data_IF_014602933051
#
_entry.id   IF_014602933051
#
_cell.length_a   1.000
_cell.length_b   1.000
_cell.length_c   1.000
_cell.angle_alpha   90.00
_cell.angle_beta   90.00
_cell.angle_gamma   90.00
#
_symmetry.space_group_name_H-M   'P 1'
#
loop_
_entity.id
_entity.type
_entity.pdbx_description
1 polymer ?
#
# COMPACT_ATOMS: atom_id res chain seq x y z
N UNK A 1 59.71 -42.13 5.31
CA UNK A 1 58.36 -42.78 5.50
C UNK A 1 57.44 -42.45 6.37
N UNK A 2 56.66 -41.82 6.42
CA UNK A 2 55.33 -40.98 6.52
C UNK A 2 54.35 -42.43 6.76
N UNK A 3 54.06 -42.31 8.42
CA UNK A 3 53.09 -43.11 8.57
C UNK A 3 52.00 -43.39 7.75
N UNK A 4 51.17 -44.50 7.65
CA UNK A 4 50.07 -44.67 7.13
C UNK A 4 48.84 -43.70 7.94
N UNK A 5 49.53 -43.98 9.29
CA UNK A 5 48.13 -43.91 10.29
C UNK A 5 47.83 -42.30 10.73
N UNK A 6 48.92 -41.14 10.50
CA UNK A 6 48.40 -39.66 10.48
C UNK A 6 47.66 -39.64 8.80
N UNK A 7 47.38 -39.91 8.10
CA UNK A 7 46.28 -39.63 7.08
C UNK A 7 45.17 -40.20 6.79
N UNK A 8 45.04 -41.40 8.01
CA UNK A 8 43.45 -41.80 8.29
C UNK A 8 43.38 -40.67 9.33
N UNK A 9 43.83 -40.42 10.11
CA UNK A 9 43.27 -39.68 11.04
C UNK A 9 43.06 -38.38 10.84
N UNK A 10 43.59 -37.96 9.74
CA UNK A 10 43.29 -36.49 9.15
C UNK A 10 42.09 -36.42 7.73
N UNK A 11 41.86 -37.40 7.25
CA UNK A 11 40.67 -37.76 6.51
C UNK A 11 39.17 -37.73 7.12
N UNK A 12 39.45 -38.46 8.69
CA UNK A 12 37.91 -38.40 9.58
C UNK A 12 37.81 -37.24 10.12
N UNK A 13 39.15 -36.51 10.55
CA UNK A 13 38.95 -35.08 11.11
C UNK A 13 38.17 -34.09 10.32
N UNK A 14 38.43 -34.53 8.42
CA UNK A 14 37.84 -33.21 7.50
C UNK A 14 36.25 -33.98 7.05
N UNK A 15 36.23 -35.24 7.48
CA UNK A 15 35.33 -35.33 7.15
C UNK A 15 33.46 -35.56 8.21
N UNK A 16 34.56 -35.27 9.42
CA UNK A 16 33.30 -34.74 10.58
C UNK A 16 33.35 -33.37 10.37
N UNK A 17 34.45 -32.70 9.83
CA UNK A 17 33.99 -30.96 9.71
C UNK A 17 33.33 -30.80 8.39
N UNK A 18 33.38 -31.66 7.58
CA UNK A 18 32.45 -31.31 6.76
C UNK A 18 30.62 -31.87 6.78
N UNK A 19 30.79 -32.56 7.29
CA UNK A 19 29.37 -33.06 8.04
C UNK A 19 28.55 -32.50 9.07
N UNK A 20 29.40 -31.35 9.97
CA UNK A 20 28.89 -30.59 11.02
C UNK A 20 28.68 -29.13 10.28
N UNK A 21 29.60 -28.84 9.12
CA UNK A 21 29.40 -27.86 8.18
C UNK A 21 27.85 -28.09 7.75
N UNK A 22 27.46 -29.29 7.47
CA UNK A 22 26.08 -29.63 6.58
C UNK A 22 25.08 -29.63 7.26
N UNK A 23 24.96 -29.53 8.75
CA UNK A 23 24.21 -29.37 9.63
C UNK A 23 23.84 -28.02 9.87
N UNK A 24 24.18 -26.73 9.82
CA UNK A 24 23.99 -25.44 10.14
C UNK A 24 23.59 -25.15 8.92
N UNK A 25 23.84 -25.76 7.51
CA UNK A 25 22.62 -25.08 6.50
C UNK A 25 21.25 -25.31 6.73
N UNK A 26 20.95 -25.94 7.42
CA UNK A 26 19.55 -26.22 7.22
C UNK A 26 18.31 -25.42 8.33
N UNK A 27 18.81 -24.19 8.78
CA UNK A 27 17.91 -23.04 8.89
C UNK A 27 17.17 -23.07 8.21
N UNK A 28 16.09 -23.75 7.56
CA UNK A 28 15.41 -23.59 6.69
C UNK A 28 14.13 -22.77 7.41
N UNK A 29 14.15 -21.11 7.05
CA UNK A 29 13.31 -20.48 7.35
C UNK A 29 12.01 -20.90 7.40
N UNK A 30 11.15 -21.00 8.29
CA UNK A 30 10.08 -21.24 8.54
C UNK A 30 9.26 -20.68 7.29
N UNK A 31 9.05 -21.22 6.16
CA UNK A 31 8.20 -20.92 4.81
C UNK A 31 7.15 -20.58 5.46
N UNK A 32 6.78 -19.13 5.85
CA UNK A 32 5.81 -18.54 6.21
C UNK A 32 5.22 -18.79 5.09
N UNK A 33 3.42 -19.81 4.73
CA UNK A 33 2.85 -19.62 3.96
C UNK A 33 1.96 -18.19 3.74
N UNK A 34 2.86 -17.55 2.66
CA UNK A 34 2.19 -16.24 2.04
C UNK A 34 0.88 -15.60 1.64
N UNK A 35 0.00 -15.71 1.29
CA UNK A 35 -1.31 -15.04 0.59
C UNK A 35 -1.60 -13.84 0.39
N UNK A 36 -0.12 -13.84 -0.71
CA UNK A 36 -0.52 -12.83 -1.46
C UNK A 36 -1.47 -12.45 -2.42
N UNK A 37 -2.28 -11.19 -2.00
CA UNK A 37 -2.82 -10.50 -3.63
C UNK A 37 -3.01 -9.22 -4.06
N UNK A 38 -3.16 -9.14 -4.67
CA UNK A 38 -3.37 -7.67 -5.13
C UNK A 38 -4.07 -7.23 -5.64
N UNK A 39 -4.77 -6.15 -5.15
CA UNK A 39 -5.86 -5.05 -4.60
C UNK A 39 -5.84 -4.09 -5.53
N UNK A 40 -6.67 -3.53 -6.58
CA UNK A 40 -7.15 -2.49 -7.24
C UNK A 40 -8.06 -1.26 -6.20
N UNK A 41 -6.60 -0.89 -5.39
CA UNK A 41 -7.64 0.22 -4.60
C UNK A 41 -8.36 1.09 -5.25
N UNK A 42 -7.74 1.95 -6.38
CA UNK A 42 -8.53 2.85 -7.52
C UNK A 42 -8.49 2.65 -8.57
N UNK A 43 -9.13 2.69 -9.43
CA UNK A 43 -8.80 2.53 -10.92
C UNK A 43 -8.49 4.08 -11.54
N UNK A 44 -9.11 5.37 -10.92
CA UNK A 44 -9.33 6.49 -11.82
C UNK A 44 -9.79 6.55 -13.13
N UNK A 45 -11.13 5.19 -13.15
CA UNK A 45 -11.22 6.03 -14.91
C UNK A 45 -12.82 6.89 -14.85
N UNK A 46 -13.13 7.30 -13.43
CA UNK A 46 -13.78 8.53 -13.91
C UNK A 46 -14.71 8.46 -12.51
N UNK A 47 -15.73 9.41 -12.56
CA UNK A 47 -16.44 10.08 -11.55
C UNK A 47 -17.72 8.94 -12.05
N UNK A 48 -17.67 8.31 -10.11
CA UNK A 48 -18.88 7.22 -10.33
C UNK A 48 -18.59 5.43 -10.50
N UNK A 49 -16.96 5.90 -10.95
CA UNK A 49 -16.52 4.17 -11.21
C UNK A 49 -16.22 3.70 -9.70
N UNK A 50 -15.89 4.67 -8.35
CA UNK A 50 -15.02 4.36 -7.26
C UNK A 50 -15.82 5.33 -6.31
N UNK A 51 -16.28 4.85 -4.84
CA UNK A 51 -16.73 5.30 -3.75
C UNK A 51 -16.25 6.52 -3.26
N UNK A 52 -15.07 6.69 -3.92
CA UNK A 52 -13.79 7.86 -3.50
C UNK A 52 -14.17 8.97 -4.53
N UNK A 53 -14.18 9.85 -4.26
CA UNK A 53 -13.60 11.19 -5.00
C UNK A 53 -12.56 12.03 -4.15
N UNK A 54 -11.60 12.44 -5.19
CA UNK A 54 -10.32 12.94 -5.14
C UNK A 54 -10.49 14.63 -5.02
N UNK A 55 -9.51 14.95 -3.82
CA UNK A 55 -9.63 16.45 -3.51
C UNK A 55 -8.32 16.94 -3.53
N UNK A 56 -7.67 18.09 -3.73
CA UNK A 56 -6.19 18.86 -3.92
C UNK A 56 -6.46 19.68 -2.41
N UNK A 57 -5.24 19.72 -1.30
CA UNK A 57 -4.76 21.10 -1.12
C UNK A 57 -3.34 21.57 -1.39
N UNK A 58 -3.07 22.70 -1.33
CA UNK A 58 -1.54 22.84 -1.64
C UNK A 58 -1.06 24.07 -0.92
N UNK A 59 0.47 24.08 -1.30
CA UNK A 59 0.98 24.94 -0.28
C UNK A 59 0.41 27.01 -0.52
N UNK A 60 0.78 27.47 -0.36
CA UNK A 60 1.05 28.96 0.13
C UNK A 60 1.00 29.80 -1.27
N UNK A 61 1.97 29.11 -2.20
CA UNK A 61 2.73 29.42 -3.25
C UNK A 61 1.75 29.09 -4.72
N UNK A 62 1.01 28.41 -4.29
CA UNK A 62 -0.14 27.93 -5.45
C UNK A 62 -0.27 28.99 -6.54
N UNK A 63 -0.53 28.94 -7.69
CA UNK A 63 -0.76 30.11 -8.73
C UNK A 63 -1.91 30.34 -8.35
N UNK A 64 -2.82 31.44 -8.70
CA UNK A 64 -4.26 32.21 -8.95
C UNK A 64 -4.00 32.93 -10.14
N UNK A 65 -4.25 32.45 -11.70
CA UNK A 65 -4.16 33.25 -13.15
C UNK A 65 -5.64 33.42 -13.48
N UNK A 66 -5.74 34.81 -13.07
CA UNK A 66 -7.08 35.25 -12.91
C UNK A 66 -8.16 34.59 -12.90
N UNK A 67 -9.17 33.84 -13.43
CA UNK A 67 -9.92 33.25 -12.43
C UNK A 67 -9.76 31.73 -12.42
N UNK A 68 -8.39 31.23 -12.90
CA UNK A 68 -8.14 30.08 -12.56
C UNK A 68 -7.61 29.79 -11.48
N UNK A 69 -7.81 29.28 -10.76
CA UNK A 69 -7.22 28.88 -9.38
C UNK A 69 -6.71 27.28 -9.35
N UNK A 70 -5.54 26.80 -9.18
CA UNK A 70 -4.08 26.20 -9.14
C UNK A 70 -4.65 25.18 -7.42
N UNK A 71 -4.50 24.24 -7.65
CA UNK A 71 -4.37 22.91 -9.12
C UNK A 71 -5.66 22.84 -9.19
N UNK A 72 -5.77 22.74 -10.51
CA UNK A 72 -7.13 21.80 -10.94
C UNK A 72 -6.89 20.28 -10.93
N UNK A 73 -7.47 19.46 -10.82
CA UNK A 73 -8.39 18.17 -10.80
C UNK A 73 -9.54 17.58 -11.50
N UNK A 74 -8.96 16.82 -12.45
CA UNK A 74 -9.96 16.38 -13.40
C UNK A 74 -9.54 15.13 -13.83
N UNK A 75 -10.61 14.28 -14.31
CA UNK A 75 -10.18 13.00 -15.18
C UNK A 75 -10.29 13.52 -16.58
N UNK A 76 -8.87 12.63 -17.81
CA UNK A 76 -9.07 12.96 -18.91
C UNK A 76 -8.64 11.45 -19.44
N UNK A 77 -8.83 11.80 -20.97
CA UNK A 77 -8.64 10.86 -21.62
C UNK A 77 -7.54 10.54 -22.05
N UNK A 78 -6.53 10.00 -20.85
CA UNK A 78 -5.17 9.11 -21.32
C UNK A 78 -5.34 8.22 -20.23
N UNK A 79 -4.33 7.03 -21.15
CA UNK A 79 -3.82 5.89 -19.77
C UNK A 79 -2.75 5.32 -20.38
N UNK A 80 -2.05 4.51 -19.55
CA UNK A 80 -0.56 3.65 -20.08
C UNK A 80 -1.02 2.65 -21.29
N UNK A 81 -1.17 3.14 -22.64
CA UNK A 81 -1.95 1.97 -23.99
C UNK A 81 -0.93 0.72 -23.74
N UNK A 82 0.34 0.86 -23.72
CA UNK A 82 1.07 -0.52 -23.50
C UNK A 82 1.07 -1.32 -22.28
N UNK A 83 0.35 -0.90 -21.01
CA UNK A 83 -0.14 -1.68 -20.00
C UNK A 83 -1.18 -1.98 -20.00
N UNK A 84 -2.47 -1.41 -21.07
CA UNK A 84 -3.74 -1.96 -20.74
C UNK A 84 -4.05 -2.64 -22.36
N UNK A 85 -3.40 -3.21 -23.05
CA UNK A 85 -3.40 -4.22 -24.40
C UNK A 85 -4.13 -5.05 -24.37
N UNK A 86 -5.47 -5.38 -24.80
CA UNK A 86 -5.94 -6.22 -25.08
C UNK A 86 -7.05 -6.69 -24.05
N UNK A 87 -7.57 -5.32 -23.47
CA UNK A 87 -9.25 -5.40 -22.81
C UNK A 87 -9.76 -4.59 -23.74
N UNK A 88 -10.89 -5.07 -24.01
CA UNK A 88 -12.21 -4.38 -24.39
C UNK A 88 -12.75 -4.15 -23.01
N UNK A 89 -11.86 -2.58 -22.60
CA UNK A 89 -12.73 -1.66 -21.61
C UNK A 89 -13.63 -1.47 -22.22
N UNK A 90 -15.33 -1.65 -21.48
CA UNK A 90 -16.34 -0.53 -21.87
C UNK A 90 -15.65 0.72 -21.15
N UNK A 91 -16.04 1.26 -21.95
CA UNK A 91 -15.95 3.27 -22.07
C UNK A 91 -14.07 3.30 -22.08
N UNK A 92 -14.39 4.64 -22.22
CA UNK A 92 -12.98 5.61 -22.54
C UNK A 92 -12.16 5.24 -21.31
N UNK A 93 -10.96 4.46 -21.16
CA UNK A 93 -10.24 4.38 -20.00
C UNK A 93 -9.36 5.96 -19.37
N UNK A 94 -10.10 6.59 -17.94
CA UNK A 94 -9.87 8.15 -17.73
C UNK A 94 -7.78 7.95 -16.88
N UNK A 95 -7.71 8.95 -16.61
CA UNK A 95 -6.63 8.99 -15.01
C UNK A 95 -7.27 10.57 -14.83
N UNK A 96 -6.91 9.91 -13.75
CA UNK A 96 -6.59 11.57 -11.98
C UNK A 96 -6.03 12.17 -13.36
N UNK A 97 -5.98 13.37 -13.19
CA UNK A 97 -5.03 14.75 -14.00
C UNK A 97 -5.18 15.48 -13.17
N UNK A 98 -3.76 16.23 -12.61
CA UNK A 98 -3.42 17.15 -12.34
C UNK A 98 -2.52 18.18 -12.61
N UNK A 99 -2.62 19.60 -12.25
CA UNK A 99 -2.61 20.03 -13.48
C UNK A 99 -2.22 21.42 -12.19
N UNK A 100 -1.04 21.62 -11.65
CA UNK A 100 -0.13 22.78 -10.82
C UNK A 100 0.60 23.78 -11.57
N UNK A 101 0.67 24.76 -10.83
CA UNK A 101 1.43 25.90 -10.68
C UNK A 101 1.99 26.38 -10.25
N UNK A 102 3.01 26.67 -9.38
CA UNK A 102 3.62 27.63 -8.83
C UNK A 102 3.84 29.03 -8.86
N UNK A 103 3.56 30.50 -8.43
CA UNK A 103 4.68 31.43 -8.57
C UNK A 103 5.69 31.90 -7.83
N UNK A 104 6.48 30.73 -7.02
CA UNK A 104 7.63 31.11 -6.37
C UNK A 104 8.07 29.96 -6.36
N UNK A 105 9.68 29.63 -6.06
CA UNK A 105 10.75 28.35 -6.18
C UNK A 105 10.44 28.53 -4.53
N UNK A 106 10.64 27.18 -4.22
CA UNK A 106 10.66 26.70 -2.96
C UNK A 106 10.30 25.30 -2.51
N UNK A 107 9.99 24.55 -1.43
CA UNK A 107 9.32 23.82 -1.01
C UNK A 107 7.61 23.76 -1.06
N UNK A 108 7.51 24.10 -2.60
CA UNK A 108 6.07 23.76 -2.76
C UNK A 108 5.55 22.23 -2.61
N UNK A 109 3.79 22.08 -2.31
CA UNK A 109 3.21 21.09 -2.18
C UNK A 109 2.16 21.08 -2.83
N UNK A 110 1.53 20.01 -3.23
CA UNK A 110 -0.09 19.81 -3.80
C UNK A 110 -0.04 18.57 -3.16
N UNK A 111 -1.25 18.56 -2.09
CA UNK A 111 -1.68 16.90 -1.68
C UNK A 111 -2.80 16.58 -1.98
N UNK A 112 -3.01 14.90 -2.44
CA UNK A 112 -4.06 14.54 -3.35
C UNK A 112 -4.54 13.64 -2.21
N UNK A 113 -5.79 13.64 -2.09
CA UNK A 113 -6.35 12.62 -0.82
C UNK A 113 -8.06 12.53 -1.10
N UNK A 114 -8.15 11.56 -1.06
CA UNK A 114 -9.60 10.68 -1.17
C UNK A 114 -10.85 11.51 -0.21
N UNK A 115 -12.23 11.65 -0.62
CA UNK A 115 -13.58 11.91 0.66
C UNK A 115 -14.23 11.00 -0.19
N UNK A 116 -15.30 10.52 0.80
CA UNK A 116 -16.60 10.10 0.11
C UNK A 116 -17.45 10.57 -0.96
N UNK A 117 -17.75 10.24 -2.01
CA UNK A 117 -18.44 10.50 -2.75
C UNK A 117 -19.65 11.73 -2.09
N UNK A 118 -20.12 10.71 -1.33
CA UNK A 118 -21.57 11.36 -0.84
C UNK A 118 -21.65 11.78 0.97
N UNK A 119 -20.64 12.33 1.07
CA UNK A 119 -19.79 13.19 1.97
C UNK A 119 -20.43 14.30 1.52
N UNK A 120 -21.09 15.31 2.22
CA UNK A 120 -21.72 16.94 1.94
C UNK A 120 -20.22 17.45 2.64
N UNK A 121 -20.34 16.99 3.63
CA UNK A 121 -18.85 17.84 4.38
C UNK A 121 -17.64 17.82 3.62
N UNK A 122 -17.39 16.97 2.78
CA UNK A 122 -16.19 16.59 1.92
C UNK A 122 -14.50 16.72 2.98
N UNK A 123 -15.18 15.70 3.85
CA UNK A 123 -13.64 15.20 4.95
C UNK A 123 -12.72 14.52 4.16
N UNK A 124 -11.48 14.64 4.67
CA UNK A 124 -10.43 13.75 4.37
C UNK A 124 -10.40 12.21 4.69
N UNK A 125 -10.85 11.42 4.41
CA UNK A 125 -10.54 9.89 4.78
C UNK A 125 -9.83 9.03 4.02
N UNK A 126 -9.16 7.79 5.00
CA UNK A 126 -8.22 7.35 4.80
C UNK A 126 -8.81 5.99 4.06
N UNK A 127 -8.42 5.62 3.09
CA UNK A 127 -8.62 4.21 2.60
C UNK A 127 -8.17 3.28 3.09
N UNK A 128 -9.21 2.20 3.89
CA UNK A 128 -8.80 1.03 4.76
C UNK A 128 -7.66 0.07 3.61
N UNK A 129 -6.29 -0.34 3.96
CA UNK A 129 -6.20 -2.02 3.55
C UNK A 129 -6.32 -2.87 4.11
N UNK A 130 -6.84 -3.70 2.97
CA UNK A 130 -6.68 -4.70 3.45
C UNK A 130 -5.49 -6.09 3.76
N UNK A 131 -5.52 -6.82 5.07
CA UNK A 131 -3.98 -6.97 5.55
C UNK A 131 -3.28 -6.60 5.18
N UNK A 132 -1.83 -7.14 5.50
CA UNK A 132 -0.70 -6.72 5.09
C UNK A 132 0.04 -6.55 4.13
N UNK A 133 0.09 -4.91 4.00
CA UNK A 133 0.80 -4.36 2.51
C UNK A 133 2.11 -4.44 2.61
N UNK A 134 2.62 -5.55 1.26
CA UNK A 134 3.87 -5.62 1.07
C UNK A 134 4.43 -4.47 0.26
N UNK A 135 3.52 -4.02 -0.50
CA UNK A 135 3.93 -2.92 -1.75
C UNK A 135 2.97 -2.25 -2.60
N UNK A 136 2.82 -0.78 -2.66
CA UNK A 136 1.97 0.05 -3.46
C UNK A 136 2.39 0.27 -4.39
N UNK A 137 2.03 0.52 -5.68
CA UNK A 137 2.25 0.36 -7.06
C UNK A 137 0.85 1.52 -8.08
N UNK A 138 1.52 2.50 -8.45
CA UNK A 138 0.87 3.15 -9.49
C UNK A 138 0.92 3.48 -10.65
N UNK A 139 0.50 3.59 -11.77
CA UNK A 139 0.81 3.84 -13.12
C UNK A 139 0.84 5.45 -13.20
N UNK A 140 2.26 6.30 -13.18
CA UNK A 140 2.20 7.90 -13.14
C UNK A 140 3.28 8.31 -14.52
N UNK A 141 2.44 9.00 -15.22
CA UNK A 141 2.73 9.91 -16.52
C UNK A 141 3.44 11.46 -15.27
N UNK A 142 4.65 11.19 -16.17
CA UNK A 142 6.08 12.57 -15.28
C UNK A 142 6.07 13.35 -16.35
N UNK A 143 6.51 14.69 -15.40
CA UNK A 143 6.29 16.14 -16.57
C UNK A 143 7.49 16.58 -16.83
N UNK A 144 8.76 15.60 -16.60
CA UNK A 144 10.01 15.85 -16.74
C UNK A 144 10.81 17.03 -15.77
N UNK A 145 10.08 17.31 -14.60
CA UNK A 145 10.57 18.35 -13.62
C UNK A 145 10.70 17.56 -12.40
N UNK A 146 11.73 18.14 -11.53
CA UNK A 146 12.38 17.08 -10.35
C UNK A 146 11.40 17.31 -9.36
N UNK A 147 10.32 16.85 -9.14
CA UNK A 147 9.27 16.74 -8.69
C UNK A 147 8.99 15.74 -7.75
N UNK A 148 8.98 15.28 -6.52
CA UNK A 148 8.81 13.96 -6.02
C UNK A 148 6.93 13.58 -5.65
N UNK A 149 6.99 12.33 -5.30
CA UNK A 149 5.74 12.19 -4.88
C UNK A 149 5.89 11.09 -3.83
N UNK A 150 5.36 11.65 -2.61
CA UNK A 150 5.34 11.24 -1.34
C UNK A 150 3.80 10.37 -1.42
N UNK A 151 3.79 9.16 -0.77
CA UNK A 151 2.47 8.60 0.09
C UNK A 151 2.85 8.74 1.84
N UNK A 152 1.06 8.91 1.77
CA UNK A 152 1.35 8.74 3.57
C UNK A 152 0.26 7.51 4.06
N UNK A 153 0.09 7.09 4.90
CA UNK A 153 -0.10 6.02 5.59
C UNK A 153 -0.64 6.42 6.93
N UNK A 154 -1.38 5.72 7.26
CA UNK A 154 -1.55 6.07 9.07
C UNK A 154 -2.13 4.44 9.82
N UNK A 155 -1.23 4.19 10.44
CA UNK A 155 -1.22 3.08 10.96
C UNK A 155 -2.85 2.79 12.28
N UNK A 156 -2.88 1.75 12.85
CA UNK A 156 -3.57 1.28 13.77
C UNK A 156 -3.57 2.18 14.96
N UNK A 157 -2.48 2.66 15.22
CA UNK A 157 -1.81 3.64 16.50
C UNK A 157 -2.25 5.03 16.10
N UNK A 158 -2.65 5.31 15.10
CA UNK A 158 -2.85 6.34 14.74
C UNK A 158 -1.56 7.37 13.85
N UNK A 159 -0.13 6.22 14.38
CA UNK A 159 0.79 7.43 13.25
C UNK A 159 0.97 7.48 12.04
N UNK A 160 1.35 8.56 11.38
CA UNK A 160 1.08 8.66 10.21
C UNK A 160 2.90 8.37 9.49
N UNK A 161 2.74 7.49 8.63
CA UNK A 161 4.32 7.43 7.71
C UNK A 161 4.44 7.46 7.23
N UNK A 162 5.05 8.43 6.61
CA UNK A 162 5.74 9.06 4.90
C UNK A 162 6.68 8.31 4.24
N UNK A 163 6.48 8.06 3.07
CA UNK A 163 6.87 7.27 2.51
C UNK A 163 7.31 7.78 0.82
N UNK A 164 8.89 7.41 0.49
CA UNK A 164 9.03 7.86 -0.51
C UNK A 164 8.23 6.92 -1.95
N UNK A 165 7.55 7.47 -3.06
CA UNK A 165 6.70 7.10 -4.07
C UNK A 165 7.58 7.18 -4.90
N UNK A 166 8.46 8.04 -5.71
CA UNK A 166 9.26 8.29 -6.77
C UNK A 166 9.33 10.14 -6.69
N UNK A 167 9.52 9.88 -7.83
CA UNK A 167 10.16 11.23 -9.06
C UNK A 167 9.17 11.19 -10.20
N UNK A 168 8.93 12.65 -10.81
CA UNK A 168 8.17 12.74 -12.06
C UNK A 168 8.90 12.76 -13.10
N UNK A 169 10.56 13.18 -12.82
CA UNK A 169 11.66 13.46 -13.66
C UNK A 169 11.62 13.27 -14.93
N UNK A 170 10.57 12.25 -15.77
CA UNK A 170 10.74 12.05 -16.90
C UNK A 170 9.43 12.13 -17.55
N UNK A 171 9.77 12.31 -18.92
CA UNK A 171 8.32 11.49 -19.40
C UNK A 171 7.59 10.64 -20.57
N UNK A 172 6.47 10.24 -20.08
CA UNK A 172 5.57 9.23 -19.91
C UNK A 172 5.25 8.65 -19.02
N UNK A 173 4.33 7.44 -18.82
CA UNK A 173 3.85 6.30 -18.63
C UNK A 173 5.10 5.61 -17.39
N UNK A 174 5.45 5.64 -16.50
CA UNK A 174 5.69 4.83 -15.53
C UNK A 174 5.06 3.78 -14.03
N UNK A 175 5.14 2.74 -14.28
CA UNK A 175 4.76 2.48 -12.75
C UNK A 175 5.62 2.64 -11.63
N UNK A 176 5.13 3.77 -10.70
CA UNK A 176 6.15 3.52 -9.39
C UNK A 176 5.42 2.79 -8.56
N UNK A 177 6.39 2.46 -7.34
CA UNK A 177 5.79 1.67 -6.66
C UNK A 177 6.74 1.80 -5.21
N UNK A 178 6.48 1.58 -4.01
CA UNK A 178 6.79 1.43 -2.79
C UNK A 178 6.99 0.31 -1.63
N UNK A 179 7.63 0.19 -1.26
CA UNK A 179 7.82 -1.32 -0.49
C UNK A 179 7.71 -0.69 0.87
N UNK A 180 6.70 -1.98 1.52
CA UNK A 180 6.27 -1.14 3.19
C UNK A 180 7.41 -1.52 3.70
N UNK A 181 8.05 -0.58 4.63
CA UNK A 181 9.40 -1.07 5.23
C UNK A 181 8.60 -2.24 6.92
N UNK A 182 8.82 -3.38 6.99
CA UNK A 182 8.76 -4.07 8.04
C UNK A 182 8.07 -3.48 9.64
N UNK A 183 9.10 -2.61 9.88
CA UNK A 183 8.85 -1.72 11.05
C UNK A 183 7.59 -0.94 11.13
N UNK A 184 6.75 -0.90 10.03
CA UNK A 184 5.88 -0.29 9.95
C UNK A 184 4.50 -1.26 10.54
N UNK A 185 3.62 -0.99 11.78
CA UNK A 185 2.50 -1.38 12.11
C UNK A 185 1.58 -1.34 11.39
N UNK A 186 1.23 -2.45 10.57
CA UNK A 186 0.08 -2.79 9.72
C UNK A 186 -1.06 -2.84 10.76
N UNK A 187 -0.93 -4.09 11.06
CA UNK A 187 -2.37 -4.94 11.98
C UNK A 187 -1.13 -5.70 13.43
N UNK A 188 -1.40 -5.56 14.28
CA UNK A 188 -0.93 -6.82 15.62
C UNK A 188 -2.65 -7.52 15.74
N UNK A 189 -2.15 -9.02 15.01
CA UNK A 189 -2.63 -9.80 15.63
C UNK A 189 -1.80 -10.46 17.02
N UNK A 190 -2.41 -10.16 18.25
CA UNK A 190 -1.60 -10.69 19.04
C UNK A 190 -2.97 -11.87 19.32
N UNK A 191 -2.74 -13.03 19.70
CA UNK A 191 -3.63 -14.35 19.79
C UNK A 191 -4.64 -14.33 20.60
N UNK A 192 -4.88 -13.10 21.13
CA UNK A 192 -5.77 -12.86 22.53
C UNK A 192 -6.69 -11.65 21.89
N UNK A 193 -8.08 -12.10 21.64
CA UNK A 193 -9.37 -11.68 21.42
C UNK A 193 -9.19 -10.82 20.25
N UNK A 194 -9.77 -10.41 19.27
CA UNK A 194 -9.75 -9.54 18.39
C UNK A 194 -11.22 -8.63 18.49
N UNK A 195 -12.55 -9.17 19.31
CA UNK A 195 -13.67 -8.98 19.33
C UNK A 195 -13.14 -7.85 20.73
N UNK A 196 -12.72 -8.51 21.27
CA UNK A 196 -12.63 -7.64 23.01
C UNK A 196 -11.72 -5.94 22.63
N UNK A 197 -11.05 -6.12 21.68
CA UNK A 197 -10.25 -5.32 21.74
C UNK A 197 -10.99 -4.14 20.56
N UNK A 198 -11.42 -4.71 19.66
CA UNK A 198 -12.46 -3.61 18.61
C UNK A 198 -13.39 -2.96 19.70
N UNK A 199 -14.30 -3.51 20.45
CA UNK A 199 -14.71 -2.89 21.50
C UNK A 199 -14.39 -2.27 22.49
N UNK A 200 -13.04 -2.37 23.33
CA UNK A 200 -12.16 -1.75 23.90
C UNK A 200 -11.86 0.27 22.74
N UNK A 201 -11.46 -0.36 21.68
CA UNK A 201 -10.69 0.72 20.75
C UNK A 201 -12.48 1.35 20.55
N UNK A 202 -13.49 1.45 20.99
CA UNK A 202 -14.94 1.92 20.47
C UNK A 202 -14.83 2.16 18.99
N UNK A 203 -14.66 1.43 18.41
CA UNK A 203 -14.84 1.27 16.98
C UNK A 203 -16.20 1.01 16.79
N UNK A 204 -17.23 2.08 16.49
CA UNK A 204 -18.65 1.32 16.34
C UNK A 204 -18.51 0.43 14.87
N UNK A 205 -18.53 -0.17 14.29
CA UNK A 205 -18.46 -0.89 13.15
C UNK A 205 -20.21 -1.07 13.16
N UNK A 206 -20.81 -0.63 13.33
CA UNK A 206 -22.67 -0.68 13.03
C UNK A 206 -23.24 0.34 11.54
N UNK A 207 -22.32 1.90 11.59
CA UNK A 207 -22.86 2.58 10.87
C UNK A 207 -21.62 3.04 9.60
N UNK A 208 -20.99 2.08 9.31
CA UNK A 208 -19.71 2.38 8.32
C UNK A 208 -20.81 1.51 7.02
N UNK A 209 -20.67 2.29 6.08
CA UNK A 209 -21.09 1.52 4.44
C UNK A 209 -20.16 0.59 4.66
N UNK A 210 -20.97 -1.30 4.52
CA UNK A 210 -20.57 -2.28 4.11
C UNK A 210 -19.48 -2.38 2.99
N UNK A 211 -18.39 -1.99 2.86
CA UNK A 211 -17.67 -2.09 1.83
C UNK A 211 -17.29 -3.73 1.92
N UNK A 212 -17.93 -4.52 1.12
CA UNK A 212 -18.57 -5.63 1.35
C UNK A 212 -17.17 -6.51 2.02
N UNK A 213 -15.45 -6.22 1.89
CA UNK A 213 -14.08 -6.57 2.23
C UNK A 213 -13.54 -5.73 3.45
N UNK A 214 -14.69 -5.29 3.82
CA UNK A 214 -13.32 -4.28 4.68
C UNK A 214 -12.80 -5.63 5.80
N UNK A 215 -11.64 -5.13 6.20
CA UNK A 215 -10.83 -6.12 7.27
C UNK A 215 -11.54 -5.69 8.71
N UNK A 216 -12.20 -6.33 9.64
CA UNK A 216 -13.03 -6.25 10.94
C UNK A 216 -12.10 -5.83 11.72
N UNK A 217 -10.92 -5.31 11.53
CA UNK A 217 -9.61 -5.04 12.56
C UNK A 217 -8.69 -3.85 11.70
N UNK A 218 -8.67 -3.12 12.84
CA UNK A 218 -7.27 -1.88 12.66
C UNK A 218 -6.44 -1.84 11.33
N UNK A 219 -6.66 -1.57 10.47
CA UNK A 219 -5.05 -1.89 9.33
C UNK A 219 -4.80 -0.60 9.33
N UNK A 220 -3.98 -0.69 8.08
CA UNK A 220 -3.27 0.36 7.81
C UNK A 220 -3.98 1.28 6.70
N UNK A 221 -3.68 2.24 6.89
CA UNK A 221 -5.13 3.24 5.82
C UNK A 221 -4.22 4.14 4.93
N UNK A 222 -4.45 4.39 3.43
CA UNK A 222 -4.08 5.33 2.77
C UNK A 222 -4.60 6.46 3.22
N UNK A 223 -3.63 7.64 3.23
CA UNK A 223 -4.25 9.13 3.53
C UNK A 223 -4.21 9.77 2.47
N UNK A 224 -3.17 9.93 1.88
CA UNK A 224 -2.79 10.77 0.31
C UNK A 224 -1.85 10.27 -0.33
N UNK A 225 -1.57 11.40 -1.34
CA UNK A 225 -0.40 11.40 -2.09
C UNK A 225 0.14 13.30 -1.71
N UNK A 226 1.67 13.26 -1.99
CA UNK A 226 1.55 14.32 -2.27
C UNK A 226 2.74 14.84 -2.88
N UNK A 227 2.40 15.80 -3.99
CA UNK A 227 3.59 15.95 -4.50
C UNK A 227 4.39 17.44 -4.68
N UNK A 228 5.83 17.26 -4.55
CA UNK A 228 6.59 18.31 -3.75
C UNK A 228 7.93 18.86 -4.65
N UNK A 229 8.08 19.98 -4.86
CA UNK A 229 9.46 20.53 -4.90
C UNK A 229 10.44 21.18 -4.37
N UNK A 230 11.28 20.67 -4.49
CA UNK A 230 12.76 21.83 -4.69
C UNK A 230 13.09 23.47 -4.44
N UNK A 231 13.74 24.09 -3.76
CA UNK A 231 14.09 25.43 -3.92
C UNK A 231 14.81 25.40 -5.10
N UNK A 232 15.67 23.96 -5.43
CA UNK A 232 16.80 24.26 -6.76
C UNK A 232 15.63 24.54 -8.13
N UNK A 233 14.80 23.30 -8.04
CA UNK A 233 14.02 23.25 -9.35
C UNK A 233 13.51 24.00 -9.75
N UNK A 234 13.19 24.40 -11.26
CA UNK A 234 12.23 25.34 -11.96
C UNK A 234 10.79 25.37 -11.52
N UNK A 235 9.84 26.58 -11.12
CA UNK A 235 8.51 26.26 -10.63
C UNK A 235 7.81 26.90 -12.43
N UNK A 236 6.90 25.54 -13.02
CA UNK A 236 6.49 25.53 -13.85
C UNK A 236 4.84 25.23 -14.25
N UNK A 237 3.83 25.34 -14.99
CA UNK A 237 2.90 25.22 -15.27
C UNK A 237 2.93 23.68 -15.21
N UNK A 238 2.67 22.54 -14.75
CA UNK A 238 3.04 21.15 -14.99
C UNK A 238 1.48 20.22 -14.82
N UNK A 239 1.63 18.99 -15.27
CA UNK A 239 0.97 18.06 -15.67
C UNK A 239 0.99 17.11 -14.85
N UNK A 240 0.82 16.08 -14.12
CA UNK A 240 1.05 14.55 -13.69
C UNK A 240 -0.22 13.88 -13.38
N UNK A 241 -0.37 12.65 -14.17
CA UNK A 241 -1.57 11.87 -14.42
C UNK A 241 -1.33 10.61 -13.57
N UNK A 242 -2.45 9.93 -12.90
CA UNK A 242 -2.64 9.34 -11.86
C UNK A 242 -3.35 8.12 -12.79
N UNK A 243 -2.99 6.58 -12.75
CA UNK A 243 -4.20 5.38 -13.37
C UNK A 243 -3.69 3.70 -12.28
N UNK A 244 -4.48 3.89 -12.23
CA UNK A 244 -4.57 2.76 -11.19
C UNK A 244 -3.96 2.33 -9.95
N UNK A 245 -4.33 2.73 -9.19
CA UNK A 245 -3.76 2.46 -7.76
C UNK A 245 -3.43 1.05 -6.84
N UNK A 246 -2.53 0.23 -7.07
CA UNK A 246 -2.84 -0.95 -6.65
C UNK A 246 -2.33 -1.26 -5.53
N UNK A 247 -2.27 -2.38 -4.93
CA UNK A 247 -1.79 -2.52 -3.21
C UNK A 247 -1.67 -4.28 -3.52
N UNK A 248 0.04 -4.64 -3.21
CA UNK A 248 0.42 -6.15 -3.03
C UNK A 248 -0.21 -6.72 -1.33
N UNK A 249 -1.00 -7.27 -0.42
CA UNK A 249 -0.79 -7.82 0.72
C UNK A 249 -0.90 -9.19 0.32
N UNK A 250 -0.43 -9.40 1.88
CA UNK A 250 -0.54 -11.03 2.41
C UNK A 250 -1.89 -10.89 3.33
N UNK A 251 -2.72 -11.61 2.86
CA UNK A 251 -4.16 -11.52 3.72
C UNK A 251 -4.18 -13.05 4.44
N UNK A 252 -3.06 -14.03 4.52
CA UNK A 252 -2.77 -14.79 5.65
C UNK A 252 -2.29 -14.09 7.30
N UNK A 253 -2.11 -12.95 7.10
CA UNK A 253 -1.56 -12.03 8.08
C UNK A 253 -2.66 -12.21 9.40
N UNK A 254 -3.97 -11.55 8.11
CA UNK A 254 -5.27 -11.39 8.91
C UNK A 254 -5.55 -12.62 9.60
N UNK A 255 -5.52 -13.74 9.31
CA UNK A 255 -6.52 -14.45 9.94
C UNK A 255 -5.43 -15.84 9.73
N UNK A 256 -4.54 -16.64 10.76
CA UNK A 256 -4.23 -18.15 10.49
C UNK A 256 -5.15 -18.95 10.64
N UNK A 257 -4.79 -19.59 9.62
CA UNK A 257 -6.01 -21.23 9.70
C UNK A 257 -5.79 -21.83 10.74
N UNK A 258 -7.61 -21.82 11.36
CA UNK A 258 -7.79 -22.73 12.30
C UNK A 258 -7.62 -21.38 13.01
N UNK A 259 -7.67 -20.01 13.00
CA UNK A 259 -7.65 -19.14 14.21
C UNK A 259 -9.04 -19.45 14.97
N UNK A 260 -10.52 -19.78 14.17
CA UNK A 260 -11.79 -20.09 14.46
C UNK A 260 -11.44 -21.36 15.58
N UNK A 261 -10.70 -22.22 15.63
CA UNK A 261 -10.70 -23.24 16.94
C UNK A 261 -10.28 -22.66 18.01
N UNK A 262 -9.80 -21.80 18.03
CA UNK A 262 -10.17 -21.17 19.76
C UNK A 262 -11.62 -20.50 20.56
N UNK A 263 -12.51 -20.96 19.42
CA UNK A 263 -13.90 -20.71 19.90
C UNK A 263 -14.26 -21.36 20.54
N UNK A 264 -14.69 -21.60 22.26
CA UNK A 264 -15.19 -21.76 22.58
C UNK A 264 -16.33 -22.71 22.37
N UNK A 265 -17.34 -21.80 21.74
CA UNK A 265 -18.50 -22.54 21.16
C UNK A 265 -18.65 -23.48 20.18
N UNK A 266 -17.32 -23.11 19.02
CA UNK A 266 -17.08 -23.55 18.30
C UNK A 266 -16.61 -25.11 18.39
N UNK A 267 -15.38 -25.52 19.17
CA UNK A 267 -14.62 -26.37 19.82
C UNK A 267 -15.69 -27.33 20.74
N UNK A 268 -17.06 -26.60 21.47
CA UNK A 268 -18.28 -27.15 22.18
C UNK A 268 -19.01 -28.15 21.19
N UNK A 269 -19.17 -27.53 20.02
CA UNK A 269 -19.34 -28.23 18.73
C UNK A 269 -19.54 -28.95 18.16
N UNK A 270 -17.66 -28.96 17.75
CA UNK A 270 -16.94 -30.02 17.16
C UNK A 270 -17.02 -30.86 17.70
N UNK A 271 -16.43 -31.13 19.17
CA UNK A 271 -16.33 -32.18 20.14
C UNK A 271 -17.51 -32.72 20.78
N UNK A 272 -19.20 -32.61 19.95
CA UNK A 272 -20.40 -32.25 20.83
C UNK A 272 -20.73 -33.33 19.84
N UNK A 273 -19.97 -33.72 18.46
CA UNK A 273 -20.86 -34.60 17.54
C UNK A 273 -20.07 -36.11 17.38
N UNK A 274 -19.60 -36.30 18.06
CA UNK A 274 -18.42 -37.07 18.32
C UNK A 274 -19.38 -38.33 19.39
N UNK A 275 -20.09 -37.75 19.82
CA UNK A 275 -20.83 -38.66 20.98
C UNK A 275 -22.16 -39.94 20.16
N UNK A 276 -21.35 -40.79 19.19
CA UNK A 276 -22.10 -41.77 18.60
C UNK A 276 -21.36 -42.91 18.53
#
# INVERSE_FOLDING_TARGET
MMKQGSLKFICLIVWACITVLSVHGQYQGQYRAENLNNWVLETFNGVGDSIYKWRTDASRFISKKGDVQYPILGYIDAYPSQAFRGGKVEGVPMSLGINGCFDRRGYNWIDIYPILADDKDEKPIGIPIPGRMKRMDMWVWGCNLRYYIEVYFKDFQGVVHVLPFGSVAYRGWKNLYVTIPGNINQAQWTQSEPLERAEELKLDLSDKPQIRDEPAYPSLHFIKFRIWTQPSERVDNFYVYFKQLKILTDTNEALFDGSDLNDPNKIKKLWAEKKD
#
